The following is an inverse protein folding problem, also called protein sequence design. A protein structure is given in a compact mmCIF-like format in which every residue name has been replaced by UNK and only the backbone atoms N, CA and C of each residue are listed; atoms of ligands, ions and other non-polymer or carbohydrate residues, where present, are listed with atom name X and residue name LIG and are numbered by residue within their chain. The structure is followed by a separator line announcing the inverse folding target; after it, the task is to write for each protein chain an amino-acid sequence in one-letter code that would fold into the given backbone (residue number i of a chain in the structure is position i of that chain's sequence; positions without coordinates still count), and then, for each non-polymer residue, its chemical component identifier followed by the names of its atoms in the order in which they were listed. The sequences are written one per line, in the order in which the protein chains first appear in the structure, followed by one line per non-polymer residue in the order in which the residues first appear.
data_IF_027015661579
#
_entry.id   IF_027015661579
#
_cell.length_a   1.000
_cell.length_b   1.000
_cell.length_c   1.000
_cell.angle_alpha   90.00
_cell.angle_beta   90.00
_cell.angle_gamma   90.00
#
_symmetry.space_group_name_H-M   'P 1'
#
loop_
_entity.id
_entity.type
_entity.pdbx_description
1 polymer ?
#
# COMPACT_ATOMS: atom_id res chain seq x y z
N UNK A 1 73.54 -28.81 23.98
CA UNK A 1 72.65 -27.69 23.38
C UNK A 1 72.67 -26.58 23.95
N UNK A 2 72.83 -25.62 22.92
CA UNK A 2 72.98 -24.03 23.46
C UNK A 2 71.07 -23.61 23.25
N UNK A 3 70.71 -23.58 24.54
CA UNK A 3 69.23 -23.00 24.46
C UNK A 3 69.03 -21.66 23.98
N UNK A 4 68.96 -20.97 22.75
CA UNK A 4 68.41 -20.04 21.93
C UNK A 4 68.02 -18.78 22.76
N UNK A 5 69.14 -17.53 22.70
CA UNK A 5 68.93 -17.18 23.52
C UNK A 5 67.56 -16.12 23.69
N UNK A 6 67.12 -15.99 24.62
CA UNK A 6 65.93 -15.20 25.33
C UNK A 6 65.71 -13.86 24.08
N UNK A 7 66.64 -13.15 23.63
CA UNK A 7 66.67 -12.05 22.84
C UNK A 7 66.06 -12.78 21.21
N UNK A 8 66.14 -13.74 20.95
CA UNK A 8 65.98 -14.51 19.33
C UNK A 8 64.13 -14.76 20.16
N UNK A 9 63.93 -15.30 20.93
CA UNK A 9 62.69 -15.89 20.96
C UNK A 9 61.74 -14.63 21.22
N UNK A 10 62.19 -13.28 21.78
CA UNK A 10 61.80 -11.97 22.10
C UNK A 10 61.58 -11.25 20.34
N UNK A 11 62.47 -11.79 19.94
CA UNK A 11 62.29 -10.92 18.34
C UNK A 11 61.45 -12.10 17.18
N UNK A 12 61.71 -12.94 17.42
CA UNK A 12 60.87 -13.53 16.68
C UNK A 12 58.94 -13.68 17.21
N UNK A 13 58.52 -13.45 18.46
CA UNK A 13 57.60 -13.34 19.03
C UNK A 13 57.03 -11.81 18.56
N UNK A 14 57.88 -10.97 18.33
CA UNK A 14 57.59 -9.01 18.20
C UNK A 14 57.13 -9.49 16.55
N UNK A 15 58.17 -10.23 15.57
CA UNK A 15 57.42 -10.38 14.46
C UNK A 15 56.52 -11.29 13.85
N UNK A 16 56.03 -12.07 14.47
CA UNK A 16 54.57 -12.69 14.29
C UNK A 16 53.74 -11.95 14.97
N UNK A 17 53.93 -11.12 15.79
CA UNK A 17 52.48 -10.46 16.24
C UNK A 17 52.65 -9.04 15.44
N UNK A 18 53.65 -8.85 14.86
CA UNK A 18 53.71 -7.11 13.36
C UNK A 18 53.01 -8.07 12.19
N UNK A 19 53.08 -9.31 11.77
CA UNK A 19 52.83 -9.89 10.76
C UNK A 19 50.85 -10.22 10.90
N UNK A 20 50.47 -10.79 12.54
CA UNK A 20 49.28 -10.76 12.51
C UNK A 20 48.76 -9.87 12.87
N UNK A 21 48.91 -8.02 13.24
CA UNK A 21 48.16 -6.93 13.38
C UNK A 21 48.77 -6.95 11.25
N UNK A 22 49.35 -7.18 11.24
CA UNK A 22 49.38 -6.83 9.65
C UNK A 22 48.37 -7.27 8.19
N UNK A 23 47.83 -8.68 9.11
CA UNK A 23 46.79 -9.20 8.25
C UNK A 23 45.82 -8.77 8.94
N UNK A 24 45.75 -8.66 10.33
CA UNK A 24 44.20 -8.05 10.58
C UNK A 24 43.79 -6.67 9.86
N UNK A 25 44.75 -5.82 9.83
CA UNK A 25 44.15 -4.59 9.23
C UNK A 25 44.21 -4.80 7.78
N UNK A 26 44.85 -6.30 6.95
CA UNK A 26 44.62 -6.01 5.42
C UNK A 26 43.26 -6.81 4.98
N UNK A 27 42.92 -7.65 6.37
CA UNK A 27 41.80 -7.93 6.04
C UNK A 27 40.38 -7.06 6.50
N UNK A 28 40.49 -6.15 7.41
CA UNK A 28 39.50 -4.87 7.67
C UNK A 28 39.55 -4.28 6.37
N UNK A 29 40.74 -3.73 5.81
CA UNK A 29 40.99 -2.87 4.56
C UNK A 29 40.57 -3.08 3.31
N UNK A 30 40.31 -4.76 3.18
CA UNK A 30 39.69 -5.65 2.33
C UNK A 30 37.92 -5.38 2.44
N UNK A 31 37.74 -5.76 3.40
CA UNK A 31 35.89 -5.59 4.02
C UNK A 31 35.74 -4.30 4.11
N UNK A 32 36.36 -3.30 4.21
CA UNK A 32 36.03 -1.80 3.88
C UNK A 32 36.24 -1.56 2.41
N UNK A 33 37.13 -2.05 2.21
CA UNK A 33 37.27 -1.69 0.39
C UNK A 33 36.06 -2.30 -0.11
N UNK A 34 35.77 -3.80 -0.06
CA UNK A 34 34.55 -4.51 -1.15
C UNK A 34 33.04 -4.04 -0.06
N UNK A 35 32.96 -3.09 0.71
CA UNK A 35 32.10 -2.47 1.40
C UNK A 35 31.79 -1.05 0.48
N UNK A 36 32.75 -0.24 0.75
CA UNK A 36 32.99 0.66 -0.45
C UNK A 36 32.28 0.51 -2.04
N UNK A 37 32.72 -0.66 -2.36
CA UNK A 37 32.70 -1.16 -3.91
C UNK A 37 31.21 -1.30 -3.69
N UNK A 38 30.85 -1.89 -3.44
CA UNK A 38 28.93 -2.75 -2.83
C UNK A 38 28.62 -1.41 -2.72
N UNK A 39 28.77 0.10 -2.09
CA UNK A 39 27.94 0.73 -1.99
C UNK A 39 27.86 1.59 -2.59
N UNK A 40 28.67 1.81 -3.89
CA UNK A 40 28.72 2.09 -5.37
C UNK A 40 27.71 1.68 -6.37
N UNK A 41 27.99 0.50 -6.15
CA UNK A 41 27.06 -0.08 -7.09
C UNK A 41 25.69 0.17 -7.27
N UNK A 42 24.98 0.17 -6.54
CA UNK A 42 23.59 0.32 -6.60
C UNK A 42 23.11 2.08 -6.11
N UNK A 43 22.69 2.16 -6.40
CA UNK A 43 21.38 3.89 -6.40
C UNK A 43 21.83 3.67 -5.01
N UNK A 44 21.67 5.06 -4.36
CA UNK A 44 21.98 5.72 -3.11
C UNK A 44 20.24 5.85 -2.63
N UNK A 45 19.88 5.82 -1.94
CA UNK A 45 18.78 6.06 -1.25
C UNK A 45 18.91 8.04 -0.49
N UNK A 46 17.65 8.53 -1.14
CA UNK A 46 17.72 10.13 -0.96
C UNK A 46 16.42 10.43 -0.11
N UNK A 47 16.15 11.25 0.65
CA UNK A 47 14.81 11.68 1.16
C UNK A 47 14.47 12.91 0.40
N UNK A 48 13.32 12.28 0.11
CA UNK A 48 13.15 13.89 -1.08
C UNK A 48 12.57 14.96 -0.20
N UNK A 49 12.49 16.30 -0.38
CA UNK A 49 12.22 17.60 0.60
C UNK A 49 10.78 17.85 0.76
N UNK A 50 10.33 17.04 -0.15
CA UNK A 50 8.61 17.88 0.04
C UNK A 50 7.72 16.80 1.02
N UNK A 51 8.28 16.40 2.05
CA UNK A 51 7.51 15.01 2.92
C UNK A 51 6.51 15.78 3.57
N UNK A 52 5.58 15.09 4.31
CA UNK A 52 4.43 15.33 4.92
C UNK A 52 4.28 14.74 5.91
N UNK A 53 5.03 13.50 6.16
CA UNK A 53 5.24 12.70 7.14
C UNK A 53 5.88 13.19 8.36
N UNK A 54 5.81 12.31 9.57
CA UNK A 54 6.46 12.57 10.60
C UNK A 54 8.50 12.70 10.44
N UNK A 55 8.68 13.68 11.29
CA UNK A 55 9.87 12.81 11.04
C UNK A 55 10.54 11.82 11.95
N UNK A 56 10.01 11.15 12.62
CA UNK A 56 10.51 10.37 13.42
C UNK A 56 10.36 8.93 12.59
N UNK A 57 9.24 8.96 11.68
CA UNK A 57 8.88 7.93 10.50
C UNK A 57 9.57 8.14 9.31
N UNK A 58 9.99 9.47 8.92
CA UNK A 58 11.18 9.28 7.41
C UNK A 58 12.31 8.94 7.99
N UNK A 59 13.18 9.21 9.84
CA UNK A 59 14.14 8.77 10.13
C UNK A 59 14.24 7.22 9.94
N UNK A 60 13.37 6.68 10.56
CA UNK A 60 13.48 5.21 10.45
C UNK A 60 13.51 4.58 9.01
N UNK A 61 12.37 5.07 8.16
CA UNK A 61 12.23 4.46 6.87
C UNK A 61 13.70 4.82 6.15
N UNK A 62 14.20 6.21 5.88
CA UNK A 62 15.80 6.13 5.42
C UNK A 62 16.70 5.34 6.32
N UNK A 63 17.16 4.87 7.58
CA UNK A 63 17.50 4.23 7.62
C UNK A 63 17.08 2.71 7.67
N UNK A 64 16.32 2.46 7.47
CA UNK A 64 16.05 1.16 6.66
C UNK A 64 16.20 0.87 5.74
N UNK A 65 16.06 1.53 4.80
CA UNK A 65 16.52 1.63 3.29
C UNK A 65 17.83 1.58 3.37
N UNK A 66 18.57 2.11 4.19
CA UNK A 66 20.08 1.90 4.18
C UNK A 66 20.64 0.40 4.17
N UNK A 67 20.19 -0.38 5.06
CA UNK A 67 20.19 -1.53 5.45
C UNK A 67 19.70 -2.58 4.19
N UNK A 68 19.23 -2.14 3.24
CA UNK A 68 18.59 -2.70 2.36
C UNK A 68 20.48 -3.79 1.70
N UNK A 69 19.97 -4.82 1.75
CA UNK A 69 20.84 -5.75 1.06
C UNK A 69 20.42 -6.36 -0.33
N UNK A 70 21.34 -5.64 -1.43
CA UNK A 70 20.67 -5.51 -3.02
C UNK A 70 21.17 -7.49 -3.06
N UNK A 71 22.42 -7.87 -2.38
CA UNK A 71 22.63 -9.35 -2.78
C UNK A 71 21.83 -10.74 -2.02
N UNK A 72 21.15 -9.60 -0.85
CA UNK A 72 19.98 -10.80 -0.47
C UNK A 72 19.17 -11.69 -1.45
N UNK A 73 19.76 -13.00 -1.93
CA UNK A 73 18.93 -14.03 -3.28
C UNK A 73 17.86 -14.20 -2.85
N UNK A 74 17.38 -13.92 -1.31
CA UNK A 74 15.70 -14.46 -1.21
C UNK A 74 14.86 -13.19 -1.37
N UNK A 75 15.16 -11.83 -1.81
CA UNK A 75 14.85 -10.78 -1.85
C UNK A 75 14.97 -10.31 -3.69
N UNK A 76 15.84 -10.40 -3.87
CA UNK A 76 16.70 -9.68 -5.32
C UNK A 76 17.15 -10.82 -6.00
N UNK A 77 16.80 -11.34 -7.21
CA UNK A 77 16.70 -12.04 -8.05
C UNK A 77 18.10 -11.57 -8.84
N UNK A 78 18.94 -12.38 -9.66
CA UNK A 78 19.94 -11.66 -10.97
C UNK A 78 19.75 -10.36 -11.63
N UNK A 79 18.37 -10.63 -11.43
CA UNK A 79 17.71 -9.46 -12.64
C UNK A 79 17.28 -8.17 -11.96
N UNK A 80 16.99 -8.37 -10.61
CA UNK A 80 16.61 -7.13 -9.81
C UNK A 80 18.37 -6.47 -9.86
N UNK A 81 19.09 -7.26 -9.38
CA UNK A 81 20.35 -6.76 -9.47
C UNK A 81 20.76 -5.85 -10.57
N UNK A 82 21.07 -6.58 -11.62
CA UNK A 82 21.13 -6.35 -12.55
C UNK A 82 20.68 -4.83 -13.01
N UNK A 83 18.97 -4.70 -12.50
CA UNK A 83 18.59 -3.69 -13.17
C UNK A 83 18.67 -2.32 -12.50
N UNK A 84 18.82 -2.17 -10.52
CA UNK A 84 19.03 -1.59 -10.06
C UNK A 84 20.30 -1.27 -10.21
N UNK A 85 21.93 -2.17 -10.67
CA UNK A 85 22.80 -1.87 -11.00
C UNK A 85 22.96 -0.79 -12.43
N UNK A 86 21.75 -1.21 -13.40
CA UNK A 86 21.62 -0.45 -14.60
C UNK A 86 21.58 1.43 -14.10
N UNK A 87 20.60 1.26 -13.04
CA UNK A 87 19.99 2.56 -12.73
C UNK A 87 21.23 3.50 -12.06
N UNK A 88 21.95 2.60 -10.99
CA UNK A 88 23.02 3.60 -10.43
C UNK A 88 24.36 3.87 -11.45
N UNK A 89 24.52 3.30 -12.81
CA UNK A 89 25.61 3.31 -13.75
C UNK A 89 24.43 4.70 -14.77
N UNK A 90 23.65 4.30 -15.11
CA UNK A 90 23.06 4.84 -16.24
C UNK A 90 22.03 5.93 -16.02
N UNK A 91 21.55 5.52 -14.87
CA UNK A 91 20.09 6.64 -14.48
C UNK A 91 18.80 5.93 -15.01
N UNK A 92 17.80 5.88 -14.17
CA UNK A 92 16.75 6.05 -14.72
C UNK A 92 16.28 5.97 -15.80
N UNK A 93 15.78 6.96 -16.13
CA UNK A 93 15.24 7.48 -17.67
C UNK A 93 16.17 6.56 -18.61
N UNK A 94 17.37 6.23 -18.36
CA UNK A 94 17.98 5.76 -19.81
C UNK A 94 17.77 4.51 -19.66
N UNK A 95 18.10 3.71 -18.05
CA UNK A 95 17.04 2.38 -18.34
C UNK A 95 15.73 1.82 -18.82
N UNK A 96 14.62 3.44 -18.35
CA UNK A 96 13.38 3.36 -18.47
C UNK A 96 13.71 3.15 -20.48
N UNK A 97 14.47 4.30 -21.14
CA UNK A 97 14.05 4.28 -22.26
C UNK A 97 14.74 3.17 -23.17
N UNK A 98 15.64 2.39 -22.99
CA UNK A 98 15.81 0.98 -23.13
C UNK A 98 15.65 0.21 -23.06
N UNK A 99 14.47 -0.39 -21.68
CA UNK A 99 13.53 -1.40 -21.52
C UNK A 99 12.31 -0.98 -22.64
N UNK A 100 12.03 0.34 -22.68
CA UNK A 100 10.72 0.76 -23.54
C UNK A 100 11.23 0.43 -24.92
N UNK A 101 12.54 0.05 -25.24
CA UNK A 101 12.61 -0.21 -26.76
C UNK A 101 12.89 -1.53 -26.56
N UNK A 102 13.74 -2.61 -25.70
CA UNK A 102 13.67 -3.86 -25.72
C UNK A 102 12.27 -4.65 -25.28
N UNK A 103 11.16 -3.88 -25.00
CA UNK A 103 10.22 -4.46 -24.76
C UNK A 103 9.16 -4.17 -25.89
N UNK A 104 9.06 -3.21 -26.87
CA UNK A 104 8.21 -3.20 -28.44
C UNK A 104 7.79 -4.34 -29.03
N UNK A 105 8.89 -5.56 -28.76
CA UNK A 105 8.63 -6.60 -29.57
C UNK A 105 7.35 -7.62 -29.00
N UNK A 106 7.76 -7.44 -27.80
CA UNK A 106 6.56 -8.31 -26.61
C UNK A 106 5.00 -7.67 -25.88
N UNK A 107 5.30 -6.45 -26.04
CA UNK A 107 4.14 -5.11 -25.98
C UNK A 107 3.31 -5.55 -27.33
N UNK A 108 3.15 -6.14 -28.35
CA UNK A 108 2.39 -6.47 -29.55
C UNK A 108 1.53 -7.64 -28.81
N UNK A 109 1.85 -7.73 -27.72
CA UNK A 109 0.95 -9.12 -26.85
C UNK A 109 0.14 -8.61 -25.50
N UNK A 110 0.91 -7.59 -24.95
CA UNK A 110 0.44 -6.97 -24.30
C UNK A 110 0.31 -5.63 -23.49
N UNK A 111 0.11 -4.35 -23.53
CA UNK A 111 0.64 -3.13 -23.61
C UNK A 111 1.52 -2.88 -22.10
N UNK A 112 0.76 -3.77 -21.44
CA UNK A 112 1.36 -3.20 -19.75
C UNK A 112 2.79 -4.18 -19.16
N UNK A 113 3.01 -5.60 -20.13
CA UNK A 113 3.90 -6.65 -19.50
C UNK A 113 5.44 -5.95 -18.65
N UNK A 114 5.67 -4.62 -19.73
CA UNK A 114 7.19 -3.85 -18.75
C UNK A 114 6.75 -3.25 -17.51
N UNK A 115 5.58 -2.79 -17.54
CA UNK A 115 5.37 -1.85 -16.04
C UNK A 115 5.53 -3.19 -15.38
N UNK A 116 4.29 -4.13 -15.37
CA UNK A 116 4.45 -5.19 -14.39
C UNK A 116 6.03 -5.79 -14.23
N UNK A 117 7.19 -5.79 -15.16
CA UNK A 117 8.21 -6.09 -14.36
C UNK A 117 8.84 -5.37 -13.39
N UNK A 118 9.05 -3.57 -14.04
CA UNK A 118 9.23 -2.70 -13.07
C UNK A 118 8.69 -2.75 -11.90
N UNK A 119 6.91 -2.70 -11.51
CA UNK A 119 6.31 -2.93 -10.62
C UNK A 119 6.99 -3.87 -9.64
N UNK A 120 7.26 -5.44 -9.97
CA UNK A 120 7.77 -6.05 -9.13
C UNK A 120 9.29 -5.73 -8.63
N UNK A 121 9.75 -5.23 -9.43
CA UNK A 121 11.07 -5.38 -9.17
C UNK A 121 11.46 -3.80 -7.89
N UNK A 122 10.30 -2.76 -8.30
CA UNK A 122 10.38 -1.87 -7.25
C UNK A 122 9.32 -2.15 -5.78
N UNK A 123 8.21 -3.29 -5.56
CA UNK A 123 7.73 -3.95 -4.91
C UNK A 123 8.59 -4.88 -3.92
N UNK A 124 9.15 -5.63 -4.45
CA UNK A 124 10.59 -6.48 -4.12
C UNK A 124 11.59 -5.55 -3.09
N UNK A 125 11.94 -4.10 -4.01
CA UNK A 125 12.79 -3.21 -2.91
C UNK A 125 11.78 -2.87 -1.46
N UNK A 126 10.88 -1.99 -2.26
CA UNK A 126 10.08 -1.71 -0.74
C UNK A 126 9.45 -2.79 0.37
N UNK A 127 9.53 -3.68 -0.44
CA UNK A 127 9.04 -4.80 0.77
C UNK A 127 10.72 -5.22 1.29
N UNK A 128 11.49 -4.93 1.13
CA UNK A 128 12.87 -5.18 1.43
C UNK A 128 13.19 -3.77 2.76
N UNK A 129 12.33 -2.65 2.22
CA UNK A 129 12.76 -1.69 3.17
C UNK A 129 11.90 -1.48 4.41
N UNK A 130 10.60 -2.59 4.25
CA UNK A 130 9.46 -2.21 5.10
C UNK A 130 9.67 -3.32 5.94
N UNK A 131 10.34 -4.38 5.93
CA UNK A 131 10.84 -5.77 6.76
C UNK A 131 11.80 -4.78 7.45
N UNK A 132 12.89 -4.09 7.30
CA UNK A 132 13.38 -3.64 8.11
C UNK A 132 13.19 -2.42 8.94
N UNK A 133 12.34 -1.82 9.03
CA UNK A 133 11.18 -0.70 9.76
C UNK A 133 10.81 -1.81 10.92
N UNK A 134 11.32 -0.62 12.46
CA UNK A 134 11.32 -1.43 13.47
C UNK A 134 9.42 -1.44 14.04
N UNK A 135 9.39 -2.75 14.53
CA UNK A 135 7.62 -2.73 14.66
C UNK A 135 6.84 -1.69 15.57
N UNK A 136 7.77 -1.33 16.26
CA UNK A 136 7.19 -0.07 17.40
C UNK A 136 7.47 1.05 16.01
N UNK A 137 7.75 1.42 15.15
CA UNK A 137 7.36 2.87 14.40
C UNK A 137 6.42 1.96 13.21
N UNK A 138 6.25 0.85 12.90
CA UNK A 138 5.13 0.33 11.99
C UNK A 138 3.55 0.19 13.29
N UNK A 139 3.63 0.05 14.26
CA UNK A 139 2.48 0.15 14.73
C UNK A 139 2.23 1.49 15.67
N UNK A 140 3.05 3.00 15.38
CA UNK A 140 2.55 3.99 15.74
C UNK A 140 2.76 4.79 14.95
N UNK A 141 3.17 4.57 13.91
CA UNK A 141 2.62 5.58 12.68
C UNK A 141 1.95 5.35 11.40
N UNK A 142 1.76 3.68 11.10
CA UNK A 142 1.04 3.29 10.16
C UNK A 142 -0.48 2.95 10.99
N UNK A 143 -1.60 3.00 10.32
CA UNK A 143 -1.63 3.10 8.53
C UNK A 143 -1.67 4.97 8.34
N UNK A 144 -1.30 5.69 9.13
CA UNK A 144 -1.69 6.87 8.83
C UNK A 144 -0.19 7.78 7.85
N UNK A 145 1.06 6.55 8.07
CA UNK A 145 1.81 7.01 7.63
C UNK A 145 2.59 5.76 6.33
N UNK A 146 2.93 6.34 5.05
CA UNK A 146 3.76 5.57 3.99
C UNK A 146 5.04 6.41 3.55
N UNK A 147 5.39 5.17 2.65
CA UNK A 147 6.29 5.44 1.78
C UNK A 147 6.52 4.79 0.30
N UNK A 148 7.03 5.46 -0.72
CA UNK A 148 6.97 5.37 -1.45
C UNK A 148 8.36 5.60 -2.14
N UNK A 149 8.84 4.10 -3.10
CA UNK A 149 10.57 4.64 -3.60
C UNK A 149 10.26 4.62 -5.13
N UNK A 150 10.92 6.09 -5.38
CA UNK A 150 10.85 6.41 -6.77
C UNK A 150 12.20 6.37 -7.39
N UNK A 151 12.56 5.77 -8.33
CA UNK A 151 13.63 6.04 -9.16
C UNK A 151 13.72 7.70 -9.46
N UNK A 152 15.26 8.25 -10.03
CA UNK A 152 15.42 9.49 -10.07
C UNK A 152 16.55 9.76 -10.74
N UNK A 153 17.48 9.44 -12.09
CA UNK A 153 18.54 9.42 -12.38
C UNK A 153 19.01 8.83 -11.67
N UNK A 154 20.11 8.39 -10.83
CA UNK A 154 20.65 7.17 -10.30
C UNK A 154 20.58 7.39 -8.93
N UNK A 155 19.49 8.05 -8.41
CA UNK A 155 19.36 8.06 -7.02
C UNK A 155 17.97 6.97 -6.63
N UNK A 156 17.47 6.83 -5.68
CA UNK A 156 16.17 6.29 -5.42
C UNK A 156 15.94 7.26 -4.31
N UNK A 157 14.28 8.11 -4.92
CA UNK A 157 14.00 8.70 -3.88
C UNK A 157 12.88 8.14 -2.88
N UNK A 158 13.22 8.51 -2.03
CA UNK A 158 12.28 7.92 -0.82
C UNK A 158 11.22 8.71 -0.35
N UNK A 159 9.90 8.95 -0.81
CA UNK A 159 8.89 9.91 -0.71
C UNK A 159 7.87 9.52 0.28
N UNK A 160 7.97 9.99 2.07
CA UNK A 160 7.49 9.63 2.79
C UNK A 160 6.13 10.83 3.31
N UNK A 161 5.07 10.37 3.20
CA UNK A 161 3.79 10.81 3.28
C UNK A 161 3.28 10.37 4.29
N UNK A 162 2.32 11.58 5.30
CA UNK A 162 1.37 11.46 6.23
C UNK A 162 -0.17 11.36 5.92
N UNK A 163 -1.06 11.33 6.41
CA UNK A 163 -2.35 11.58 5.96
C UNK A 163 -2.46 12.77 6.58
N UNK A 164 -3.30 14.19 6.30
CA UNK A 164 -3.85 14.65 6.71
C UNK A 164 -4.50 14.94 7.85
N UNK A 165 -4.18 15.59 9.49
CA UNK A 165 -5.13 15.23 10.58
C UNK A 165 -5.89 16.31 10.78
N UNK A 166 -6.99 16.31 11.48
CA UNK A 166 -7.49 17.47 11.56
C UNK A 166 -8.58 17.34 12.77
N UNK A 167 -8.87 17.87 13.85
CA UNK A 167 -9.34 17.15 15.27
C UNK A 167 -10.71 17.94 14.91
N UNK A 168 -11.64 17.04 15.95
CA UNK A 168 -13.09 17.38 15.57
C UNK A 168 -13.66 16.76 17.36
N UNK A 169 -15.46 17.18 17.05
CA UNK A 169 -15.66 16.89 18.37
C UNK A 169 -15.72 15.74 18.96
N UNK A 170 -15.11 14.44 18.08
CA UNK A 170 -15.19 13.27 18.77
C UNK A 170 -13.01 12.46 18.41
N UNK A 171 -12.55 13.55 18.15
CA UNK A 171 -11.13 12.98 17.99
C UNK A 171 -10.58 13.65 16.77
N UNK A 172 -9.61 12.85 16.13
CA UNK A 172 -8.78 13.37 14.90
C UNK A 172 -9.73 12.46 13.60
N UNK A 173 -9.78 13.28 12.91
CA UNK A 173 -9.88 12.51 11.45
C UNK A 173 -8.78 13.05 10.40
N UNK A 174 -9.01 11.45 9.74
CA UNK A 174 -7.55 11.89 8.54
C UNK A 174 -8.27 11.26 6.84
N UNK A 175 -7.40 12.09 6.28
CA UNK A 175 -7.80 12.69 4.58
C UNK A 175 -6.71 12.85 4.00
N UNK A 176 -6.99 12.55 2.96
CA UNK A 176 -5.48 12.75 1.90
C UNK A 176 -6.14 14.32 1.04
N UNK A 177 -5.09 14.31 0.28
CA UNK A 177 -5.28 15.61 -0.35
C UNK A 177 -6.60 15.59 -1.77
N UNK A 178 -6.76 13.72 -2.25
CA UNK A 178 -7.30 13.70 -3.37
C UNK A 178 -9.25 13.04 -2.41
N UNK A 179 -9.13 13.34 -1.45
CA UNK A 179 -10.37 12.51 -0.26
C UNK A 179 -11.79 13.34 -1.14
N UNK A 180 -12.65 12.91 -1.25
CA UNK A 180 -13.77 13.51 -2.22
C UNK A 180 -14.60 13.83 -1.02
N UNK A 181 -15.44 14.93 -1.89
CA UNK A 181 -16.64 15.27 -0.96
C UNK A 181 -17.93 14.85 -1.07
N UNK A 182 -18.63 14.97 0.09
CA UNK A 182 -19.95 14.40 -0.14
C UNK A 182 -21.13 15.60 -0.37
N UNK A 183 -21.58 15.57 -0.91
CA UNK A 183 -22.51 16.69 -1.47
C UNK A 183 -23.61 16.22 -0.60
N UNK A 184 -24.54 17.21 -0.23
CA UNK A 184 -26.20 17.15 0.27
C UNK A 184 -26.61 18.09 -0.61
N UNK A 185 -28.12 18.33 -0.24
CA UNK A 185 -28.44 19.60 -1.01
C UNK A 185 -28.48 20.69 -0.43
N UNK A 186 -27.71 20.77 1.19
CA UNK A 186 -27.50 22.07 1.76
C UNK A 186 -26.23 22.52 1.69
N UNK A 187 -25.41 21.29 1.70
CA UNK A 187 -23.85 21.61 1.32
C UNK A 187 -22.75 20.67 1.13
N UNK A 188 -21.72 20.94 0.59
CA UNK A 188 -20.20 19.94 -0.16
C UNK A 188 -19.45 19.69 1.27
N UNK A 189 -18.91 18.80 1.84
CA UNK A 189 -18.41 18.52 3.62
C UNK A 189 -17.15 17.31 2.23
N UNK A 190 -16.08 17.60 3.26
CA UNK A 190 -14.85 16.53 2.58
C UNK A 190 -15.06 15.44 4.04
N UNK A 191 -14.75 14.13 3.12
CA UNK A 191 -15.25 12.69 3.77
C UNK A 191 -13.56 12.15 4.69
N UNK A 192 -13.78 12.49 6.00
CA UNK A 192 -12.55 12.07 6.88
C UNK A 192 -12.74 10.66 7.17
N UNK A 193 -12.09 10.09 7.62
CA UNK A 193 -12.12 8.92 8.71
C UNK A 193 -11.44 8.85 9.88
N UNK A 194 -11.79 8.41 10.75
CA UNK A 194 -11.36 8.16 12.31
C UNK A 194 -10.19 7.49 12.17
N UNK A 195 -9.30 7.39 12.89
CA UNK A 195 -8.39 6.50 13.66
C UNK A 195 -8.94 4.88 13.51
N UNK A 196 -9.91 4.40 14.11
CA UNK A 196 -10.87 3.43 14.01
C UNK A 196 -11.49 3.15 13.19
N UNK A 197 -11.84 4.12 12.12
CA UNK A 197 -12.21 3.39 10.79
C UNK A 197 -11.26 2.66 10.11
N UNK A 198 -9.77 3.66 10.07
CA UNK A 198 -8.67 3.16 9.10
C UNK A 198 -8.01 1.68 9.73
N UNK A 199 -8.33 1.70 11.01
CA UNK A 199 -7.80 0.17 11.42
C UNK A 199 -8.58 -0.80 11.12
N UNK A 200 -9.99 -0.49 11.48
CA UNK A 200 -10.80 -1.58 10.89
C UNK A 200 -10.95 -1.66 9.51
N UNK A 201 -10.66 -0.63 8.34
CA UNK A 201 -10.59 -1.08 6.97
C UNK A 201 -9.22 -1.87 7.33
N UNK A 202 -7.59 -1.80 7.88
CA UNK A 202 -6.96 -2.09 7.45
C UNK A 202 -7.14 -4.01 7.66
N UNK A 203 -7.14 -3.96 9.01
CA UNK A 203 -7.71 -5.65 9.42
C UNK A 203 -8.65 -6.46 8.40
N UNK A 204 -9.62 -5.93 8.08
CA UNK A 204 -10.19 -6.34 6.90
C UNK A 204 -10.40 -6.41 5.66
N UNK A 205 -9.81 -5.60 4.94
CA UNK A 205 -9.25 -5.31 3.53
C UNK A 205 -7.64 -6.01 3.45
N UNK A 206 -6.61 -5.46 4.81
CA UNK A 206 -5.60 -5.76 4.16
C UNK A 206 -4.42 -6.33 5.75
N UNK A 207 -4.80 -7.68 5.98
CA UNK A 207 -5.39 -8.02 7.66
C UNK A 207 -3.32 -8.28 8.11
N UNK A 208 -2.29 -8.64 7.01
CA UNK A 208 -1.33 -8.61 7.41
C UNK A 208 -0.23 -7.77 6.57
N UNK A 209 -1.03 -6.04 6.65
CA UNK A 209 -0.62 -4.55 6.55
C UNK A 209 0.72 -4.66 7.38
N UNK A 210 0.62 -4.86 8.59
CA UNK A 210 1.51 -4.40 9.57
C UNK A 210 3.35 -5.49 9.28
N UNK A 211 2.90 -6.46 8.13
CA UNK A 211 3.48 -7.39 7.97
C UNK A 211 4.71 -7.56 6.59
N UNK A 212 3.14 -6.95 5.77
CA UNK A 212 3.68 -7.34 4.08
C UNK A 212 3.05 -5.51 4.03
N UNK A 213 4.05 -5.41 3.19
CA UNK A 213 4.77 -3.93 2.42
C UNK A 213 3.26 -3.56 1.51
N UNK A 214 2.82 -5.33 0.29
CA UNK A 214 1.90 -4.83 -0.66
C UNK A 214 0.81 -4.85 0.31
N UNK A 215 0.26 -5.39 0.96
CA UNK A 215 -1.04 -5.24 1.67
C UNK A 215 -0.93 -3.48 2.48
N UNK A 216 0.07 -3.32 2.95
CA UNK A 216 0.12 -1.24 3.59
C UNK A 216 -0.56 -0.63 1.78
N UNK A 217 0.08 -0.94 1.09
CA UNK A 217 0.07 -0.21 -0.30
C UNK A 217 -1.83 -0.45 -0.46
N UNK A 218 -1.87 -1.41 -0.83
CA UNK A 218 -3.54 -2.00 -1.04
C UNK A 218 -4.47 -0.90 -0.11
N UNK A 219 -4.12 -0.56 1.03
CA UNK A 219 -4.72 0.53 1.92
C UNK A 219 -4.35 1.94 2.07
N UNK A 220 -2.98 1.56 1.51
CA UNK A 220 -2.55 3.18 1.28
C UNK A 220 -3.39 4.12 -0.15
N UNK A 221 -3.76 2.78 -1.29
CA UNK A 221 -4.15 3.22 -2.13
C UNK A 221 -5.83 3.72 -1.91
N UNK A 222 -6.53 2.90 -0.63
CA UNK A 222 -7.79 2.85 -0.49
C UNK A 222 -7.71 4.21 0.19
N UNK A 223 -6.93 4.72 1.15
CA UNK A 223 -6.96 6.11 2.28
C UNK A 223 -6.86 6.87 1.05
N UNK A 224 -5.82 6.75 0.39
CA UNK A 224 -5.20 7.73 -0.85
C UNK A 224 -5.95 8.55 -1.77
N UNK A 225 -6.53 7.75 -2.52
CA UNK A 225 -7.56 7.57 -3.60
C UNK A 225 -8.74 7.38 -3.30
N UNK A 226 -9.46 7.54 -1.99
CA UNK A 226 -10.53 6.69 -1.61
C UNK A 226 -11.66 5.84 -2.78
N UNK A 227 -12.02 4.71 -2.74
CA UNK A 227 -12.67 4.24 -3.52
C UNK A 227 -14.07 4.33 -4.17
N UNK A 228 -14.39 3.56 -5.16
CA UNK A 228 -15.52 4.55 -5.49
C UNK A 228 -16.63 4.47 -4.40
N UNK A 229 -17.70 5.17 -4.05
CA UNK A 229 -18.47 4.81 -3.26
C UNK A 229 -19.87 5.80 -3.44
N UNK A 230 -20.91 5.07 -2.95
CA UNK A 230 -22.58 5.80 -2.89
C UNK A 230 -22.88 6.23 -1.69
N UNK A 231 -23.64 7.05 -1.14
CA UNK A 231 -24.49 7.21 0.14
C UNK A 231 -25.80 6.42 0.22
N UNK A 232 -26.09 5.65 1.19
CA UNK A 232 -26.76 4.92 1.85
C UNK A 232 -27.00 5.59 2.81
N UNK A 233 -28.30 4.60 3.63
CA UNK A 233 -28.00 4.91 5.01
C UNK A 233 -28.90 3.07 5.71
N UNK A 234 -27.68 2.64 7.03
CA UNK A 234 -28.01 1.63 7.81
C UNK A 234 -29.11 1.30 8.28
N UNK A 235 -28.86 0.30 9.32
CA UNK A 235 -30.28 -0.14 9.92
C UNK A 235 -30.60 1.28 10.71
N UNK A 236 -31.79 1.70 11.14
CA UNK A 236 -32.31 2.91 11.77
C UNK A 236 -32.07 4.28 11.66
N UNK A 237 -31.60 3.63 10.01
CA UNK A 237 -31.54 5.60 9.18
C UNK A 237 -30.67 6.14 9.53
N UNK A 238 -29.42 5.55 10.44
CA UNK A 238 -28.34 6.30 10.15
C UNK A 238 -27.36 6.17 8.24
N UNK A 239 -26.79 7.74 8.66
CA UNK A 239 -26.68 7.76 6.99
C UNK A 239 -24.79 7.05 7.33
N UNK A 240 -24.96 6.63 5.63
CA UNK A 240 -23.50 5.87 5.86
C UNK A 240 -23.00 6.31 4.20
N UNK A 241 -21.55 5.84 3.97
CA UNK A 241 -21.46 5.18 2.22
C UNK A 241 -21.02 4.34 2.52
N UNK A 242 -21.39 3.30 1.57
CA UNK A 242 -20.56 2.29 0.43
C UNK A 242 -19.62 2.36 0.08
N UNK A 243 -18.58 1.72 -0.03
CA UNK A 243 -17.26 1.57 -0.73
C UNK A 243 -17.44 0.52 -1.52
N UNK A 244 -16.62 0.69 -2.47
CA UNK A 244 -16.54 -0.37 -3.66
C UNK A 244 -15.47 -0.81 -4.00
N UNK A 245 -14.67 -1.69 -4.42
CA UNK A 245 -12.90 -2.12 -5.01
C UNK A 245 -13.26 -2.30 -6.22
N UNK A 246 -12.01 -1.81 -7.49
CA UNK A 246 -11.90 -2.17 -9.02
C UNK A 246 -11.87 -3.61 -9.02
N UNK A 247 -12.86 -4.77 -9.28
CA UNK A 247 -11.89 -6.05 -9.76
C UNK A 247 -10.97 -6.32 -10.63
N UNK A 248 -10.85 -4.90 -11.70
CA UNK A 248 -9.26 -5.27 -12.12
C UNK A 248 -9.80 -6.00 -13.12
N UNK A 249 -8.37 -6.52 -13.91
CA UNK A 249 -7.89 -6.89 -15.10
C UNK A 249 -8.44 -8.45 -14.93
N UNK A 250 -9.49 -9.02 -16.05
CA UNK A 250 -9.67 -10.29 -16.15
C UNK A 250 -8.75 -11.79 -15.76
N UNK A 251 -7.68 -11.44 -16.12
CA UNK A 251 -6.27 -12.43 -15.67
C UNK A 251 -6.08 -12.44 -13.96
N UNK A 252 -6.85 -11.66 -13.09
CA UNK A 252 -6.21 -11.48 -11.73
C UNK A 252 -7.14 -11.86 -10.81
N UNK A 253 -6.80 -12.95 -9.84
CA UNK A 253 -7.68 -13.64 -8.84
C UNK A 253 -8.59 -12.92 -8.21
N UNK A 254 -9.29 -11.62 -7.87
CA UNK A 254 -9.87 -11.05 -7.90
C UNK A 254 -11.05 -10.69 -8.91
N UNK A 255 -11.14 -10.52 -9.74
CA UNK A 255 -11.55 -10.57 -11.07
C UNK A 255 -12.39 -12.06 -10.92
N UNK A 256 -11.56 -13.13 -10.93
CA UNK A 256 -12.04 -14.78 -11.13
C UNK A 256 -12.75 -14.66 -9.94
N UNK A 257 -12.83 -14.29 -8.62
CA UNK A 257 -13.70 -14.46 -7.18
C UNK A 257 -14.77 -14.27 -7.65
N UNK A 258 -14.88 -12.59 -8.22
CA UNK A 258 -15.65 -11.62 -7.97
C UNK A 258 -16.88 -11.48 -9.09
N UNK A 259 -16.40 -11.80 -10.37
CA UNK A 259 -17.10 -11.78 -11.82
C UNK A 259 -17.50 -12.99 -12.03
N UNK A 260 -16.33 -14.06 -12.18
CA UNK A 260 -16.77 -15.18 -12.45
C UNK A 260 -17.56 -16.25 -11.69
N UNK A 261 -17.46 -15.72 -10.31
CA UNK A 261 -18.28 -16.86 -9.20
C UNK A 261 -19.28 -16.00 -8.18
N UNK A 262 -19.09 -15.09 -8.51
CA UNK A 262 -20.52 -14.56 -7.70
C UNK A 262 -21.07 -13.68 -8.69
N UNK A 263 -20.96 -12.71 -9.33
CA UNK A 263 -21.34 -12.09 -10.61
C UNK A 263 -22.47 -12.95 -11.96
N UNK A 264 -21.21 -13.74 -12.40
CA UNK A 264 -21.02 -14.40 -13.28
C UNK A 264 -20.76 -14.24 -14.76
N UNK A 265 -20.00 -14.96 -15.43
CA UNK A 265 -19.68 -14.10 -16.52
C UNK A 265 -20.75 -13.75 -17.44
N UNK A 266 -22.16 -13.88 -17.51
CA UNK A 266 -22.82 -13.67 -18.69
C UNK A 266 -23.71 -12.70 -17.98
N UNK A 267 -23.57 -11.82 -17.11
CA UNK A 267 -23.56 -10.85 -16.33
C UNK A 267 -22.66 -9.86 -16.60
N UNK A 268 -21.74 -9.79 -16.79
CA UNK A 268 -20.44 -8.68 -17.04
C UNK A 268 -20.54 -8.11 -18.82
N UNK A 269 -20.39 -7.11 -18.66
CA UNK A 269 -20.67 -6.36 -19.94
C UNK A 269 -19.13 -6.10 -19.96
N UNK A 270 -18.38 -6.78 -21.43
CA UNK A 270 -17.64 -6.35 -21.45
C UNK A 270 -16.61 -4.97 -22.19
N UNK A 271 -18.04 -4.13 -22.56
CA UNK A 271 -18.13 -3.20 -23.70
C UNK A 271 -18.21 -1.89 -21.94
N UNK A 272 -18.96 -2.36 -20.96
CA UNK A 272 -19.01 -1.67 -19.70
C UNK A 272 -17.79 -1.17 -19.07
N UNK A 273 -17.84 -0.23 -18.05
CA UNK A 273 -17.00 0.17 -17.39
C UNK A 273 -16.33 -0.67 -16.30
N UNK A 274 -15.14 -0.66 -15.69
CA UNK A 274 -14.82 -1.86 -14.49
C UNK A 274 -15.78 -2.50 -13.61
N UNK A 275 -16.00 -3.43 -13.92
CA UNK A 275 -16.70 -3.88 -12.32
C UNK A 275 -16.11 -3.86 -11.29
N UNK A 276 -17.38 -3.91 -10.33
CA UNK A 276 -17.03 -3.29 -9.01
C UNK A 276 -17.20 -4.23 -8.00
N UNK A 277 -16.98 -4.27 -6.68
CA UNK A 277 -17.03 -5.33 -5.62
C UNK A 277 -17.25 -4.36 -4.55
N UNK A 278 -18.25 -4.81 -3.82
CA UNK A 278 -18.82 -3.69 -2.64
C UNK A 278 -17.35 -4.37 -1.35
N UNK A 279 -17.01 -3.16 -0.91
CA UNK A 279 -16.00 -3.61 0.41
C UNK A 279 -16.45 -3.48 1.99
N UNK A 280 -17.60 -2.48 2.24
CA UNK A 280 -18.12 -2.29 2.91
C UNK A 280 -18.86 -1.32 3.54
N UNK A 281 -19.05 -0.85 4.61
CA UNK A 281 -20.30 0.27 4.69
C UNK A 281 -19.35 1.45 5.99
N UNK A 282 -19.15 2.39 5.83
CA UNK A 282 -18.71 3.37 6.69
C UNK A 282 -20.01 4.51 7.55
N UNK A 283 -20.45 4.60 8.48
CA UNK A 283 -21.42 4.67 9.35
C UNK A 283 -20.87 6.31 9.38
N UNK A 284 -21.50 7.67 8.41
CA UNK A 284 -21.37 8.56 8.60
C UNK A 284 -22.13 9.67 10.00
N UNK A 285 -21.11 10.71 10.40
CA UNK A 285 -21.62 11.74 11.13
C UNK A 285 -21.35 12.99 10.66
N UNK A 286 -21.88 14.32 10.62
CA UNK A 286 -21.35 15.31 9.72
C UNK A 286 -20.46 16.25 11.51
N UNK A 287 -19.47 16.95 11.19
CA UNK A 287 -18.86 17.79 11.94
C UNK A 287 -18.53 19.06 11.34
N UNK A 288 -19.13 20.05 11.45
CA UNK A 288 -19.02 21.03 10.50
C UNK A 288 -18.64 20.83 9.35
N UNK A 289 -17.30 21.36 8.44
CA UNK A 289 -17.11 21.08 7.26
C UNK A 289 -17.08 19.60 7.07
N UNK A 290 -17.26 18.50 7.57
CA UNK A 290 -16.26 17.25 7.75
C UNK A 290 -17.30 16.12 7.63
N UNK A 291 -17.68 15.39 6.53
CA UNK A 291 -18.45 14.21 6.95
C UNK A 291 -17.75 12.88 7.49
N UNK A 292 -17.63 12.49 8.62
CA UNK A 292 -16.65 11.97 9.33
C UNK A 292 -17.51 10.49 9.22
N UNK A 293 -16.41 9.69 8.81
CA UNK A 293 -16.52 8.20 8.88
C UNK A 293 -16.54 7.46 10.02
N UNK A 294 -17.26 6.52 10.81
CA UNK A 294 -16.81 6.54 12.35
C UNK A 294 -16.16 5.43 12.41
N UNK A 295 -16.25 4.13 11.79
CA UNK A 295 -15.81 2.95 11.46
C UNK A 295 -16.07 2.27 9.87
N UNK A 296 -15.49 0.65 10.10
CA UNK A 296 -16.11 0.45 8.80
C UNK A 296 -16.48 -0.97 9.56
N UNK A 297 -17.86 -1.39 8.38
CA UNK A 297 -18.92 -2.38 8.76
C UNK A 297 -18.65 -3.40 7.16
N UNK A 298 -18.03 -4.50 7.15
CA UNK A 298 -17.74 -5.61 6.71
C UNK A 298 -19.69 -6.01 6.01
N UNK A 299 -20.12 -6.39 4.98
CA UNK A 299 -20.96 -7.10 4.47
C UNK A 299 -21.53 -7.98 5.18
N UNK A 300 -22.63 -7.96 6.20
CA UNK A 300 -23.06 -8.81 6.70
C UNK A 300 -23.04 -9.09 8.50
N UNK A 301 -22.22 -7.90 8.55
CA UNK A 301 -22.31 -7.24 10.24
C UNK A 301 -23.23 -6.94 10.61
N UNK A 302 -23.85 -6.53 11.84
CA UNK A 302 -24.86 -6.31 12.81
C UNK A 302 -24.71 -4.43 12.22
N UNK A 303 -25.94 -4.02 11.90
CA UNK A 303 -26.47 -3.00 10.98
C UNK A 303 -26.29 -2.88 9.63
N UNK A 304 -25.78 -3.87 9.58
CA UNK A 304 -25.38 -3.89 7.54
C UNK A 304 -26.52 -4.08 6.96
N UNK A 305 -27.60 -3.77 5.55
CA UNK A 305 -28.69 -4.76 4.78
C UNK A 305 -28.18 -6.24 4.67
N UNK A 306 -27.25 -6.56 4.57
CA UNK A 306 -27.12 -8.02 4.71
C UNK A 306 -27.26 -8.47 5.94
N UNK A 307 -26.95 -8.10 7.07
CA UNK A 307 -27.48 -8.59 8.13
C UNK A 307 -28.52 -8.68 8.67
N UNK A 308 -29.40 -7.87 8.08
CA UNK A 308 -31.24 -7.34 8.68
C UNK A 308 -31.61 -8.63 7.05
N UNK A 309 -31.01 -8.53 6.23
CA UNK A 309 -31.47 -9.76 5.31
C UNK A 309 -31.14 -11.12 5.64
N UNK A 310 -30.54 -11.52 6.54
CA UNK A 310 -29.79 -13.09 7.01
C UNK A 310 -31.01 -13.28 8.09
N UNK A 311 -31.03 -12.28 9.12
CA UNK A 311 -31.80 -12.08 9.70
C UNK A 311 -33.71 -12.21 10.03
N UNK A 312 -33.59 -11.86 8.88
CA UNK A 312 -35.11 -11.71 8.14
C UNK A 312 -35.42 -13.25 7.24
N UNK A 313 -34.60 -13.39 6.82
CA UNK A 313 -34.84 -14.86 5.91
C UNK A 313 -35.13 -16.35 6.43
N UNK A 314 -36.25 -16.92 5.39
CA UNK A 314 -36.18 -18.01 5.96
C UNK A 314 -35.43 -19.10 6.40
N UNK A 315 -34.18 -19.07 6.35
CA UNK A 315 -33.33 -20.09 6.89
C UNK A 315 -33.39 -20.90 7.97
N UNK A 316 -33.17 -22.05 8.19
CA UNK A 316 -33.23 -23.00 9.49
C UNK A 316 -32.14 -22.18 10.39
N UNK A 317 -32.75 -22.32 11.51
CA UNK A 317 -31.41 -21.44 13.02
C UNK A 317 -29.85 -21.92 12.56
N UNK A 318 -29.61 -23.21 12.12
CA UNK A 318 -28.33 -24.15 12.28
C UNK A 318 -27.57 -23.17 11.16
N UNK A 319 -28.53 -22.99 9.65
CA UNK A 319 -27.32 -22.31 8.79
C UNK A 319 -27.40 -20.85 9.13
N UNK A 320 -28.99 -20.10 9.55
CA UNK A 320 -28.61 -18.79 10.06
C UNK A 320 -27.36 -18.38 11.14
N UNK A 321 -27.29 -19.28 12.19
CA UNK A 321 -26.29 -18.99 13.03
C UNK A 321 -25.13 -19.34 12.50
N UNK A 322 -24.47 -20.48 11.46
CA UNK A 322 -23.60 -20.22 10.39
C UNK A 322 -23.02 -18.89 9.53
N UNK A 323 -24.07 -18.40 8.76
CA UNK A 323 -23.51 -17.64 8.35
C UNK A 323 -23.36 -16.05 8.51
N UNK A 324 -24.43 -15.63 9.82
CA UNK A 324 -23.86 -15.14 11.28
C UNK A 324 -22.10 -15.33 11.26
N UNK A 325 -22.07 -16.28 11.59
CA UNK A 325 -20.49 -16.13 12.18
C UNK A 325 -19.47 -16.37 11.47
N UNK A 326 -19.96 -16.67 9.64
CA UNK A 326 -19.17 -16.43 8.86
C UNK A 326 -19.15 -14.92 8.46
N UNK A 327 -19.75 -13.77 8.96
CA UNK A 327 -20.05 -12.42 8.69
C UNK A 327 -19.51 -12.04 9.16
N UNK A 328 -19.77 -12.42 10.81
CA UNK A 328 -19.04 -11.76 11.75
C UNK A 328 -17.00 -12.12 11.65
N UNK A 329 -16.93 -13.43 11.33
CA UNK A 329 -15.42 -13.17 11.37
C UNK A 329 -14.67 -12.97 9.95
N UNK A 330 -15.53 -12.73 8.84
CA UNK A 330 -15.22 -12.26 7.67
C UNK A 330 -14.19 -11.47 7.60
N UNK A 331 -13.10 -11.71 7.11
CA UNK A 331 -11.82 -11.11 6.64
C UNK A 331 -11.48 -11.33 5.13
N UNK A 332 -11.38 -10.26 4.14
CA UNK A 332 -11.24 -10.83 3.30
C UNK A 332 -9.72 -10.81 2.43
N UNK A 333 -9.35 -11.92 2.92
CA UNK A 333 -8.33 -12.62 2.50
C UNK A 333 -8.20 -13.46 1.44
N UNK A 334 -7.82 -13.42 0.29
CA UNK A 334 -8.30 -14.18 -0.89
C UNK A 334 -7.90 -15.02 -1.52
N UNK A 335 -7.00 -15.39 -0.50
CA UNK A 335 -5.98 -16.90 -0.27
C UNK A 335 -6.92 -18.23 0.61
N UNK A 336 -8.30 -17.42 1.06
CA UNK A 336 -8.83 -17.98 1.62
C UNK A 336 -10.76 -17.68 1.42
N UNK A 337 -10.52 -17.28 -0.02
CA UNK A 337 -11.68 -17.19 -0.79
C UNK A 337 -13.24 -18.16 -0.65
N UNK A 338 -12.48 -19.53 -0.79
CA UNK A 338 -13.41 -20.57 -0.67
C UNK A 338 -14.09 -20.60 0.27
N UNK A 339 -13.53 -20.03 1.91
CA UNK A 339 -14.71 -20.44 2.81
C UNK A 339 -15.98 -19.11 2.80
N UNK A 340 -15.72 -17.84 2.53
CA UNK A 340 -16.30 -16.56 1.93
C UNK A 340 -17.49 -16.66 0.65
N UNK A 341 -16.99 -17.13 0.04
CA UNK A 341 -17.42 -16.62 -1.71
C UNK A 341 -18.58 -17.15 -1.28
N UNK A 342 -19.30 -18.37 -0.97
CA UNK A 342 -20.76 -18.88 -0.48
C UNK A 342 -21.37 -17.85 -0.19
N UNK A 343 -21.45 -16.90 1.39
CA UNK A 343 -21.88 -15.75 2.14
C UNK A 343 -22.10 -14.87 1.22
N UNK A 344 -21.00 -14.37 0.38
CA UNK A 344 -20.89 -12.93 -0.32
C UNK A 344 -21.89 -13.16 -1.61
N UNK A 345 -22.08 -14.42 -2.45
CA UNK A 345 -22.53 -15.01 -3.31
C UNK A 345 -24.24 -14.92 -3.19
N UNK A 346 -24.64 -15.60 -1.40
CA UNK A 346 -25.90 -15.19 -1.18
C UNK A 346 -26.36 -14.17 -0.87
N UNK A 347 -25.55 -13.36 -0.43
CA UNK A 347 -26.36 -11.87 -0.80
C UNK A 347 -26.55 -11.40 -1.74
N UNK A 348 -25.63 -11.58 -2.79
CA UNK A 348 -25.73 -10.90 -4.11
C UNK A 348 -27.20 -11.38 -4.53
N UNK A 349 -27.14 -12.58 -4.41
CA UNK A 349 -28.47 -13.28 -5.26
C UNK A 349 -29.96 -13.10 -4.11
N UNK A 350 -29.69 -13.00 -3.39
CA UNK A 350 -31.09 -12.44 -2.10
C UNK A 350 -31.25 -10.83 -1.76
N UNK A 351 -30.82 -9.90 -3.25
CA UNK A 351 -30.90 -8.65 -3.38
C UNK A 351 -30.48 -7.64 -2.79
N UNK A 352 -28.89 -8.03 -2.21
CA UNK A 352 -28.23 -7.38 -2.00
C UNK A 352 -26.53 -7.27 -2.91
N UNK A 353 -26.89 -6.37 -3.91
CA UNK A 353 -25.28 -6.74 -5.33
C UNK A 353 -24.22 -6.54 -4.45
N UNK A 354 -23.58 -7.84 -4.58
CA UNK A 354 -22.24 -7.22 -3.65
C UNK A 354 -21.00 -7.23 -4.80
N UNK A 355 -21.47 -7.43 -6.10
CA UNK A 355 -20.57 -7.33 -7.17
C UNK A 355 -21.56 -6.20 -8.55
N UNK A 356 -20.94 -5.07 -9.23
CA UNK A 356 -21.42 -4.95 -9.75
C UNK A 356 -20.86 -3.84 -11.52
N UNK A 357 -21.08 -3.78 -12.38
CA UNK A 357 -20.62 -2.71 -13.21
C UNK A 357 -20.43 -1.90 -12.67
N UNK A 358 -19.05 -1.00 -13.13
CA UNK A 358 -18.99 0.31 -12.27
C UNK A 358 -19.61 1.13 -13.25
N UNK A 359 -19.81 2.21 -12.60
CA UNK A 359 -21.20 3.42 -12.66
C UNK A 359 -20.04 4.94 -13.56
N UNK A 360 -18.75 4.52 -13.38
CA UNK A 360 -17.68 5.24 -14.06
C UNK A 360 -16.53 5.10 -14.03
N UNK A 361 -15.63 5.39 -15.10
CA UNK A 361 -14.01 4.62 -15.12
C UNK A 361 -13.12 5.54 -13.69
N UNK A 362 -12.29 4.34 -13.32
CA UNK A 362 -11.51 5.08 -12.26
C UNK A 362 -11.01 6.26 -12.67
N UNK A 363 -10.15 6.42 -13.67
CA UNK A 363 -9.57 7.39 -14.21
C UNK A 363 -10.29 8.89 -13.96
N UNK A 364 -11.42 8.75 -14.90
CA UNK A 364 -12.68 10.20 -14.48
C UNK A 364 -12.66 10.11 -12.89
N UNK A 365 -12.71 9.56 -12.23
CA UNK A 365 -13.00 9.69 -10.68
C UNK A 365 -12.01 10.21 -10.41
N UNK A 366 -10.42 9.90 -10.85
CA UNK A 366 -9.22 10.61 -10.22
C UNK A 366 -8.99 12.13 -11.19
N UNK A 367 -9.37 11.98 -12.22
CA UNK A 367 -9.44 13.17 -12.55
C UNK A 367 -10.38 14.17 -12.37
N UNK A 368 -11.96 14.14 -12.01
CA UNK A 368 -12.80 14.61 -11.36
C UNK A 368 -12.17 15.28 -10.27
N UNK A 369 -11.67 14.44 -8.92
CA UNK A 369 -11.15 14.93 -7.71
C UNK A 369 -10.10 15.80 -8.00
N UNK A 370 -9.01 15.41 -8.53
CA UNK A 370 -7.78 16.22 -8.96
C UNK A 370 -7.67 17.54 -9.32
N UNK A 371 -9.25 18.06 -10.24
CA UNK A 371 -10.06 19.67 -10.53
C UNK A 371 -10.17 19.59 -9.35
N UNK A 372 -10.96 19.40 -8.42
CA UNK A 372 -11.77 19.79 -7.55
C UNK A 372 -10.63 20.02 -6.09
N UNK A 373 -9.70 19.15 -6.00
CA UNK A 373 -8.53 19.60 -5.09
C UNK A 373 -7.44 20.93 -6.12
N UNK A 374 -7.57 21.06 -7.05
CA UNK A 374 -6.76 22.13 -7.57
C UNK A 374 -7.79 23.59 -7.21
N UNK A 375 -9.20 23.52 -7.32
CA UNK A 375 -9.92 24.52 -7.51
C UNK A 375 -9.71 24.56 -5.99
N UNK A 376 -9.95 24.28 -4.91
CA UNK A 376 -9.82 24.54 -3.50
C UNK A 376 -8.42 25.11 -2.89
N UNK A 377 -7.28 24.65 -4.15
CA UNK A 377 -5.37 24.96 -3.19
C UNK A 377 -5.06 26.24 -4.20
N UNK A 378 -5.52 26.57 -5.26
CA UNK A 378 -5.05 27.19 -6.38
C UNK A 378 -5.41 28.84 -5.41
N UNK A 379 -6.31 29.15 -4.80
CA UNK A 379 -6.44 30.27 -3.94
C UNK A 379 -5.40 30.47 -3.28
N UNK A 380 -5.16 29.42 -2.84
CA UNK A 380 -3.70 29.40 -1.71
C UNK A 380 -2.59 29.45 -1.85
N UNK A 381 -2.18 28.95 -3.07
CA UNK A 381 -1.11 29.02 -3.98
C UNK A 381 -0.59 30.03 -4.52
N UNK A 382 -2.01 31.02 -4.92
CA UNK A 382 -1.50 32.28 -5.42
C UNK A 382 -1.44 33.29 -4.24
N UNK A 383 -2.23 33.22 -3.22
CA UNK A 383 -1.49 33.99 -1.75
C UNK A 383 0.09 34.06 -1.32
N UNK A 384 0.59 32.45 -1.74
CA UNK A 384 1.76 32.36 -1.32
C UNK A 384 3.08 33.31 -2.20
N UNK A 385 2.41 33.06 -4.07
CA UNK A 385 3.30 33.29 -4.86
C UNK A 385 3.02 35.31 -4.70
N UNK A 386 1.92 36.01 -4.27
CA UNK A 386 1.95 37.12 -3.91
C UNK A 386 2.50 37.48 -3.11
N UNK A 387 3.21 37.09 -2.28
CA UNK A 387 3.50 37.13 -0.55
C UNK A 387 5.49 36.72 -0.92
N UNK A 388 6.25 36.89 -1.97
CA UNK A 388 7.40 36.26 -2.37
C UNK A 388 7.83 37.72 -3.38
#
# INVERSE_FOLDING_TARGET
MSMPGTKFVKRQKKKKEKQLKRRKRQKQEAVHKAQRQRACRFPKFVVEPTLTADPEFIDAVYAAARKVNFYDCNNFDDFDREFWEAIATMGFQYVKHVWRKAGRPFAATSKNKLDCLYAVTQTKLAEAVYSQIPASIKDRFMPHHHFIIEPRDKVLQLHCHGLMTKPTSRGNIHFSLQTPFLESDAEKRALGFTTHALERICERIAPKWKIEFVQLMDFVRFVVDVPPFETTHLHGVQPAIVLFAVCGNPHTTVHGIYVNEILGRQNFDVHGNEPEYRLGYCPIEIDGPFAVAKTFLPPGYKGTPEYDLLHGSGLGSSEKTRLLSLAKNHVRDHDQAEEWIPLVKWFHENGIPQVRQGVQSYDEILEMRLDETRKVFEPIVKRFSESV
#
